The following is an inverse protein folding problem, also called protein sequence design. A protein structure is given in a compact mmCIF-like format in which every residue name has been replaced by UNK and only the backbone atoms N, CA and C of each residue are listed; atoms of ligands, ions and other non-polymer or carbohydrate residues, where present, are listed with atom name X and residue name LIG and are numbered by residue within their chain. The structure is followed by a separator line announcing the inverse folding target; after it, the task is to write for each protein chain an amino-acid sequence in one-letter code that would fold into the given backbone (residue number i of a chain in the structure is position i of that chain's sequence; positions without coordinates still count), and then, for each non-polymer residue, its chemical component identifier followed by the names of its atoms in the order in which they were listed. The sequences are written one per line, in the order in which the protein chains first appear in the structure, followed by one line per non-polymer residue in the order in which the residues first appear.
data_IF_778258024937
#
_entry.id   IF_778258024937
#
_cell.length_a   1.000
_cell.length_b   1.000
_cell.length_c   1.000
_cell.angle_alpha   90.00
_cell.angle_beta   90.00
_cell.angle_gamma   90.00
#
_symmetry.space_group_name_H-M   'P 1'
#
loop_
_entity.id
_entity.type
_entity.pdbx_description
1 polymer ?
#
# COMPACT_ATOMS: atom_id res chain seq x y z
N UNK A 1 9.84 14.61 3.08
CA UNK A 1 9.80 13.21 3.05
C UNK A 1 8.29 13.43 3.15
N UNK A 2 7.22 12.49 2.32
CA UNK A 2 5.72 12.63 3.00
C UNK A 2 5.42 11.76 4.09
N UNK A 3 4.41 11.86 4.44
CA UNK A 3 3.84 11.01 5.88
C UNK A 3 2.45 10.84 5.28
N UNK A 4 2.14 9.60 5.71
CA UNK A 4 0.69 9.06 5.63
C UNK A 4 0.18 9.49 6.86
N UNK A 5 -1.14 10.12 7.41
CA UNK A 5 -1.64 10.48 8.29
C UNK A 5 -3.31 10.07 8.03
N UNK A 6 -4.03 9.49 8.76
CA UNK A 6 -5.70 9.82 9.29
C UNK A 6 -6.01 10.33 10.57
N UNK A 7 -7.47 10.50 10.60
CA UNK A 7 -8.19 11.34 11.40
C UNK A 7 -7.86 10.89 12.83
N UNK A 8 -6.90 9.44 13.28
CA UNK A 8 -6.36 9.42 14.50
C UNK A 8 -4.88 9.85 14.63
N UNK A 9 -3.89 9.72 13.42
CA UNK A 9 -2.87 10.41 13.59
C UNK A 9 -2.11 10.22 12.13
N UNK A 10 -0.64 10.05 12.19
CA UNK A 10 0.37 9.67 11.21
C UNK A 10 0.41 7.77 11.48
N UNK A 11 0.81 7.72 10.88
CA UNK A 11 0.88 5.96 10.46
C UNK A 11 2.24 5.19 10.03
N UNK A 12 2.68 6.37 8.83
CA UNK A 12 3.46 5.55 7.43
C UNK A 12 4.19 6.79 7.63
N UNK A 13 5.24 6.19 6.58
CA UNK A 13 6.33 7.17 5.76
C UNK A 13 7.13 6.24 4.88
N UNK A 14 7.46 6.48 3.86
CA UNK A 14 8.58 6.21 2.92
C UNK A 14 9.70 5.46 3.65
N UNK A 15 9.72 5.54 4.51
CA UNK A 15 11.84 5.39 5.26
C UNK A 15 10.52 3.96 6.79
N UNK A 16 9.84 4.03 7.11
CA UNK A 16 9.14 3.65 8.43
C UNK A 16 7.94 3.66 8.57
N UNK A 17 7.01 2.46 8.85
CA UNK A 17 5.54 2.24 9.22
C UNK A 17 5.79 2.32 10.93
N UNK A 18 4.60 3.26 11.55
CA UNK A 18 4.21 2.97 13.03
C UNK A 18 3.45 1.83 13.02
N UNK A 19 3.79 1.42 14.46
CA UNK A 19 3.12 -0.49 14.79
C UNK A 19 1.84 -0.57 14.92
N UNK A 20 0.81 1.18 14.32
CA UNK A 20 -0.81 1.03 14.09
C UNK A 20 -0.80 0.44 12.67
N UNK A 21 -0.10 0.93 11.66
CA UNK A 21 0.24 0.56 10.37
C UNK A 21 0.40 -1.26 10.32
N UNK A 22 0.83 -1.82 11.32
CA UNK A 22 1.30 -3.34 11.31
C UNK A 22 0.55 -4.50 10.58
N UNK A 23 0.72 -5.23 9.89
CA UNK A 23 0.62 -6.12 9.58
C UNK A 23 0.38 -7.45 10.23
N UNK A 24 -0.74 -8.02 10.82
CA UNK A 24 -0.48 -9.21 11.68
C UNK A 24 -0.78 -10.38 11.21
N UNK A 25 -1.01 -11.33 11.49
CA UNK A 25 -1.81 -12.58 11.45
C UNK A 25 -3.50 -12.79 11.26
N UNK A 26 -3.61 -11.29 11.99
CA UNK A 26 -5.16 -11.42 11.82
C UNK A 26 -5.89 -10.00 11.34
N UNK A 27 -4.81 -9.74 10.25
CA UNK A 27 -4.96 -8.50 9.16
C UNK A 27 -5.98 -9.52 8.14
N UNK A 28 -7.01 -8.78 7.78
CA UNK A 28 -8.15 -9.15 6.76
C UNK A 28 -8.47 -8.07 5.69
N UNK A 29 -8.24 -6.88 6.00
CA UNK A 29 -7.82 -5.87 4.80
C UNK A 29 -6.84 -5.22 4.84
N UNK A 30 -6.25 -4.59 3.86
CA UNK A 30 -4.86 -4.28 3.83
C UNK A 30 -5.38 -2.60 2.88
N UNK A 31 -4.29 -1.76 3.02
CA UNK A 31 -4.34 -0.62 1.81
C UNK A 31 -2.46 -0.64 2.03
N UNK A 32 -2.29 -0.74 0.65
CA UNK A 32 -0.91 -0.80 0.22
C UNK A 32 -0.37 0.66 -0.58
N UNK A 33 0.37 1.17 -0.56
CA UNK A 33 1.36 2.81 -0.77
C UNK A 33 2.67 2.50 -1.07
N UNK A 34 2.37 3.00 -2.49
CA UNK A 34 3.89 2.44 -3.80
C UNK A 34 4.02 4.05 -3.41
N UNK A 35 5.09 4.80 -2.67
CA UNK A 35 5.75 5.69 -3.21
C UNK A 35 6.95 6.04 -4.50
N UNK A 36 6.53 6.79 -5.34
CA UNK A 36 7.29 7.37 -7.03
C UNK A 36 7.70 8.87 -6.71
N UNK A 37 8.97 8.19 -6.30
CA UNK A 37 10.06 9.80 -6.37
C UNK A 37 10.30 9.90 -7.64
N UNK A 38 9.94 9.01 -8.49
CA UNK A 38 10.59 9.43 -9.85
C UNK A 38 9.76 9.37 -11.22
N UNK A 39 8.36 9.49 -10.68
CA UNK A 39 6.98 9.98 -11.06
C UNK A 39 6.49 8.50 -11.68
N UNK A 40 5.61 9.12 -12.65
CA UNK A 40 4.44 7.55 -12.58
C UNK A 40 4.73 6.19 -13.34
N UNK A 41 6.59 6.58 -14.20
CA UNK A 41 6.54 5.60 -15.15
C UNK A 41 6.75 4.13 -14.32
N UNK A 42 6.22 3.57 -14.89
CA UNK A 42 5.91 2.05 -14.41
C UNK A 42 5.37 1.91 -13.21
N UNK A 43 3.98 2.48 -12.51
CA UNK A 43 3.66 2.25 -11.58
C UNK A 43 2.41 1.35 -11.47
N UNK A 44 2.04 1.20 -13.10
CA UNK A 44 0.77 0.40 -13.63
C UNK A 44 0.99 -0.69 -13.50
N UNK A 45 2.56 -1.39 -13.84
CA UNK A 45 3.05 -2.79 -13.75
C UNK A 45 3.33 -3.16 -12.43
N UNK A 46 3.76 -2.18 -11.39
CA UNK A 46 4.45 -2.30 -10.11
C UNK A 46 2.68 -2.84 -9.52
N UNK A 47 1.80 -1.78 -9.95
CA UNK A 47 0.12 -2.30 -9.28
C UNK A 47 -0.66 -3.63 -9.54
N UNK A 48 -0.64 -3.57 -11.00
CA UNK A 48 -0.91 -5.18 -11.57
C UNK A 48 0.05 -6.46 -10.68
N UNK A 49 1.24 -6.07 -10.57
CA UNK A 49 2.04 -7.49 -9.70
C UNK A 49 1.96 -7.91 -8.20
N UNK A 50 1.76 -6.32 -8.04
CA UNK A 50 1.45 -6.37 -6.43
C UNK A 50 -0.23 -7.06 -6.40
N UNK A 51 -1.02 -6.44 -7.13
CA UNK A 51 -2.29 -7.40 -7.34
C UNK A 51 -2.43 -8.85 -7.83
N UNK A 52 -1.49 -9.23 -8.68
CA UNK A 52 -0.79 -10.83 -9.13
C UNK A 52 -0.79 -11.52 -7.54
N UNK A 53 0.51 -11.61 -7.10
CA UNK A 53 1.16 -11.68 -6.09
C UNK A 53 -0.51 -11.84 -4.66
N UNK A 54 -1.01 -10.65 -4.29
CA UNK A 54 -2.25 -10.56 -3.42
C UNK A 54 -2.93 -11.90 -3.98
N UNK A 55 -3.55 -11.93 -5.27
CA UNK A 55 -4.37 -13.09 -5.62
C UNK A 55 -3.80 -13.97 -5.55
N UNK A 56 -2.85 -14.84 -6.00
CA UNK A 56 -2.24 -15.82 -5.44
C UNK A 56 -2.27 -16.19 -4.44
N UNK A 57 -1.09 -15.63 -3.65
CA UNK A 57 -1.07 -15.98 -2.00
C UNK A 57 -1.56 -15.11 -0.62
N UNK A 58 -2.75 -14.60 -1.36
CA UNK A 58 -3.55 -13.46 -0.13
C UNK A 58 -5.27 -14.24 -0.04
N UNK A 59 -5.63 -14.50 -1.36
CA UNK A 59 -6.62 -14.88 -1.74
C UNK A 59 -7.49 -13.59 -1.95
N UNK A 60 -6.74 -12.39 -1.92
CA UNK A 60 -7.54 -11.30 -2.17
C UNK A 60 -8.33 -11.20 -3.37
N UNK A 61 -9.67 -10.46 -2.50
CA UNK A 61 -10.58 -10.07 -2.95
C UNK A 61 -11.25 -8.82 -2.97
N UNK A 62 -12.05 -7.93 -3.97
CA UNK A 62 -12.53 -6.87 -3.94
C UNK A 62 -11.52 -6.04 -3.87
N UNK A 63 -10.33 -6.11 -5.08
CA UNK A 63 -9.00 -5.12 -5.00
C UNK A 63 -9.35 -3.65 -6.11
N UNK A 64 -8.74 -2.62 -5.15
CA UNK A 64 -9.03 -1.47 -5.96
C UNK A 64 -7.53 -0.85 -6.05
N UNK A 65 -7.25 -0.49 -7.14
CA UNK A 65 -5.64 0.56 -7.40
C UNK A 65 -5.96 2.01 -8.31
N UNK A 66 -5.08 2.61 -7.84
CA UNK A 66 -4.86 4.07 -8.37
C UNK A 66 -3.59 4.51 -8.11
N UNK A 67 -3.79 5.45 -9.34
CA UNK A 67 -2.41 6.66 -8.89
C UNK A 67 -2.86 7.99 -8.55
N UNK A 68 -2.01 8.21 -7.48
CA UNK A 68 -2.64 9.55 -7.21
C UNK A 68 -1.53 10.43 -7.51
N UNK A 69 -1.45 11.84 -8.04
CA UNK A 69 -0.32 12.65 -7.71
C UNK A 69 -0.70 14.48 -6.72
#
# INVERSE_FOLDING_TARGET
MPVLKDAEGYFGSPTSDSKRGMITEDTRRIMMNIFAFGGKEGLEGFLAFAKDLLLQYAQAADLETGIIQ
#
